data_IF_136730732361
#
_entry.id   IF_136730732361
#
_cell.length_a   1.000
_cell.length_b   1.000
_cell.length_c   1.000
_cell.angle_alpha   90.00
_cell.angle_beta   90.00
_cell.angle_gamma   90.00
#
_symmetry.space_group_name_H-M   'P 1'
#
loop_
_entity.id
_entity.type
_entity.pdbx_description
1 polymer ?
#
# COMPACT_ATOMS: atom_id res chain seq x y z
N UNK A 1 34.34 20.80 -12.24
CA UNK A 1 34.39 20.22 -10.76
C UNK A 1 33.68 21.42 -9.98
N UNK A 2 32.63 20.99 -9.56
CA UNK A 2 31.64 19.66 -9.49
C UNK A 2 30.03 20.01 -9.62
N UNK A 3 29.75 18.69 -9.92
CA UNK A 3 28.09 19.34 -10.01
C UNK A 3 27.51 18.40 -9.14
N UNK A 4 27.20 18.95 -8.31
CA UNK A 4 26.00 18.25 -7.12
C UNK A 4 24.88 17.94 -7.14
N UNK A 5 24.74 16.84 -7.42
CA UNK A 5 22.97 16.48 -7.75
C UNK A 5 22.42 16.31 -6.46
N UNK A 6 21.43 16.91 -7.03
CA UNK A 6 20.20 16.70 -5.47
C UNK A 6 18.97 15.84 -5.89
N UNK A 7 19.61 14.29 -5.33
CA UNK A 7 18.74 13.71 -5.12
C UNK A 7 17.78 13.75 -3.91
N UNK A 8 16.28 14.09 -4.11
CA UNK A 8 15.48 14.03 -3.57
C UNK A 8 14.78 12.71 -2.95
N UNK A 9 15.18 12.80 -2.12
CA UNK A 9 14.88 11.29 -1.08
C UNK A 9 13.44 10.83 -1.35
N UNK A 10 13.32 9.82 -1.86
CA UNK A 10 12.37 9.58 -2.01
C UNK A 10 11.34 8.76 -0.66
N UNK A 11 10.77 9.58 0.32
CA UNK A 11 10.10 8.80 1.52
C UNK A 11 9.98 7.77 1.23
N UNK A 12 10.13 6.50 1.11
CA UNK A 12 9.91 5.43 1.35
C UNK A 12 8.59 5.75 2.44
N UNK A 13 7.29 5.12 1.17
CA UNK A 13 6.17 4.83 2.10
C UNK A 13 5.97 3.24 3.07
N UNK A 14 7.12 3.64 4.35
CA UNK A 14 6.64 2.59 5.15
C UNK A 14 5.27 3.12 6.14
N UNK A 15 3.96 2.63 5.68
CA UNK A 15 2.92 3.08 6.58
C UNK A 15 3.01 2.41 7.84
N UNK A 16 4.02 2.05 8.32
CA UNK A 16 3.92 1.30 9.64
C UNK A 16 4.69 2.00 10.45
N UNK A 17 5.48 3.73 9.94
CA UNK A 17 6.29 4.70 10.45
C UNK A 17 5.22 5.75 10.37
N UNK A 18 4.69 6.31 11.37
CA UNK A 18 4.12 7.67 11.67
C UNK A 18 4.76 8.59 11.73
N UNK A 19 5.25 9.51 10.85
CA UNK A 19 5.79 10.70 10.97
C UNK A 19 5.86 11.21 12.48
N UNK A 20 6.49 11.70 13.25
CA UNK A 20 6.81 11.64 15.00
C UNK A 20 7.20 10.77 16.18
N UNK A 21 7.24 9.70 15.69
CA UNK A 21 7.18 8.81 17.00
C UNK A 21 9.17 8.41 17.06
N UNK A 22 10.05 8.82 17.31
CA UNK A 22 11.35 8.46 17.75
C UNK A 22 11.39 7.01 18.32
N UNK A 23 12.49 5.89 17.83
CA UNK A 23 12.71 4.72 18.34
C UNK A 23 11.75 4.72 19.53
N UNK A 24 11.78 3.02 18.88
CA UNK A 24 10.94 2.03 20.32
C UNK A 24 11.86 1.43 20.88
N UNK A 25 12.16 2.60 22.63
CA UNK A 25 13.19 1.96 23.73
C UNK A 25 12.07 1.32 23.81
N UNK A 26 12.23 -0.55 24.62
CA UNK A 26 11.40 -0.72 25.19
C UNK A 26 11.71 -1.11 26.53
N UNK A 27 11.13 0.32 26.99
CA UNK A 27 11.08 0.13 28.75
C UNK A 27 9.37 -0.64 29.19
N UNK A 28 9.35 -1.59 29.16
CA UNK A 28 8.15 -2.17 29.51
C UNK A 28 7.73 -1.67 31.36
N UNK A 29 8.11 -1.02 31.75
CA UNK A 29 7.80 -0.45 33.23
C UNK A 29 6.87 1.07 33.58
N UNK A 30 6.89 1.73 31.95
CA UNK A 30 6.28 2.71 32.76
C UNK A 30 4.60 3.54 32.22
N UNK A 31 3.71 2.07 32.10
CA UNK A 31 2.61 2.06 32.09
C UNK A 31 1.62 2.08 33.50
N UNK A 32 2.29 2.93 33.99
CA UNK A 32 1.17 3.49 35.41
C UNK A 32 0.14 4.44 34.40
N UNK A 33 -0.94 4.00 34.90
CA UNK A 33 -2.39 4.34 34.51
C UNK A 33 -2.89 5.12 33.37
N UNK A 34 -2.34 4.88 32.58
CA UNK A 34 -2.45 5.68 31.13
C UNK A 34 -3.06 4.78 29.92
N UNK A 35 -3.83 3.61 31.09
CA UNK A 35 -4.20 2.16 30.17
C UNK A 35 -5.88 2.93 29.70
N UNK A 36 -6.08 3.54 28.34
CA UNK A 36 -6.57 3.48 27.52
C UNK A 36 -6.01 4.07 25.79
N UNK A 37 -5.18 4.15 24.98
CA UNK A 37 -5.14 4.16 23.88
C UNK A 37 -6.60 3.33 23.46
N UNK A 38 -7.94 4.14 23.26
CA UNK A 38 -9.21 3.78 22.25
C UNK A 38 -9.03 3.55 21.01
N UNK A 39 -8.33 3.30 20.61
CA UNK A 39 -8.06 2.63 19.02
C UNK A 39 -9.59 2.07 18.59
N UNK A 40 -10.52 3.66 18.18
CA UNK A 40 -11.62 3.71 17.42
C UNK A 40 -11.23 1.88 15.95
N UNK A 41 -11.63 1.19 16.69
CA UNK A 41 -11.81 -0.15 15.63
C UNK A 41 -12.81 -0.11 14.39
N UNK A 42 -13.66 0.93 14.30
CA UNK A 42 -14.99 1.48 13.88
C UNK A 42 -14.44 1.89 12.26
N UNK A 43 -13.38 2.61 11.99
CA UNK A 43 -12.56 2.76 10.70
C UNK A 43 -11.40 2.34 10.62
N UNK A 44 -11.03 1.59 9.84
CA UNK A 44 -9.97 0.85 9.08
C UNK A 44 -9.52 0.92 7.78
N UNK A 45 -8.89 0.90 7.85
CA UNK A 45 -8.36 0.63 6.44
C UNK A 45 -7.62 -0.34 5.86
N UNK A 46 -8.54 -1.22 5.08
CA UNK A 46 -7.52 -2.70 4.35
C UNK A 46 -6.74 -2.52 3.47
N UNK A 47 -5.26 -2.47 3.44
CA UNK A 47 -4.20 -2.44 2.07
C UNK A 47 -3.62 -3.94 1.61
N UNK A 48 -3.86 -4.68 0.68
CA UNK A 48 -3.76 -5.97 0.21
C UNK A 48 -2.92 -5.50 -0.87
N UNK A 49 -1.56 -6.74 -1.12
CA UNK A 49 -1.05 -6.77 -2.40
C UNK A 49 -2.06 -7.02 -3.43
N UNK A 50 -1.99 -7.12 -4.66
CA UNK A 50 -2.09 -7.59 -6.09
C UNK A 50 -1.46 -8.71 -6.28
N UNK A 51 -0.72 -9.62 -5.50
CA UNK A 51 -0.11 -10.73 -5.33
C UNK A 51 0.04 -10.84 -6.69
N UNK A 52 -0.01 -12.55 -7.38
CA UNK A 52 0.04 -13.00 -8.72
C UNK A 52 -0.87 -12.66 -9.85
N UNK A 53 -2.40 -11.75 -9.70
CA UNK A 53 -3.12 -11.21 -10.09
C UNK A 53 -2.18 -9.94 -10.79
N UNK A 54 -1.54 -9.05 -10.35
CA UNK A 54 -1.10 -7.92 -10.41
C UNK A 54 0.88 -8.30 -11.21
N UNK A 55 1.43 -8.96 -10.68
CA UNK A 55 2.44 -9.27 -10.56
C UNK A 55 3.35 -10.13 -12.19
N UNK A 56 2.43 -11.17 -12.30
CA UNK A 56 2.34 -11.55 -13.87
C UNK A 56 1.83 -11.19 -14.82
N UNK A 57 1.26 -9.82 -14.97
CA UNK A 57 0.65 -8.90 -16.09
C UNK A 57 1.59 -7.87 -16.08
N UNK A 58 2.03 -7.60 -15.01
CA UNK A 58 2.90 -5.78 -15.10
C UNK A 58 4.50 -6.72 -15.67
N UNK A 59 4.71 -8.07 -15.00
CA UNK A 59 6.35 -8.57 -15.80
C UNK A 59 6.01 -8.71 -17.23
N UNK A 60 4.68 -9.45 -17.92
CA UNK A 60 4.87 -9.86 -19.22
C UNK A 60 4.89 -8.53 -20.23
N UNK A 61 4.59 -7.48 -19.73
CA UNK A 61 4.30 -6.21 -20.25
C UNK A 61 5.78 -5.03 -20.43
N UNK A 62 5.95 -5.22 -19.58
CA UNK A 62 7.38 -4.50 -18.55
C UNK A 62 6.45 -2.87 -17.72
N UNK A 63 5.33 -2.83 -17.35
CA UNK A 63 4.67 -2.33 -17.07
C UNK A 63 6.02 -1.73 -15.32
N UNK A 64 6.31 -2.80 -14.69
CA UNK A 64 7.10 -2.25 -13.60
C UNK A 64 8.80 -2.09 -14.07
N UNK A 65 8.53 -1.57 -15.35
CA UNK A 65 10.17 -1.04 -15.61
C UNK A 65 9.88 0.37 -15.81
N UNK A 66 8.57 1.12 -15.64
CA UNK A 66 8.07 2.58 -17.05
C UNK A 66 7.76 2.42 -18.20
N UNK A 67 7.27 3.27 -19.03
CA UNK A 67 7.44 3.77 -20.05
C UNK A 67 6.39 3.68 -20.61
N UNK A 68 4.99 4.36 -19.62
CA UNK A 68 4.27 4.51 -20.18
C UNK A 68 3.50 5.03 -21.59
N UNK A 69 4.35 5.81 -22.28
CA UNK A 69 4.52 6.29 -23.72
C UNK A 69 4.32 5.57 -24.70
N UNK A 70 4.90 4.29 -24.14
CA UNK A 70 4.70 3.15 -25.12
C UNK A 70 3.36 2.75 -25.20
N UNK A 71 2.90 1.98 -26.00
CA UNK A 71 1.64 1.29 -26.70
C UNK A 71 1.37 0.14 -25.93
N UNK A 72 2.55 -0.65 -26.23
CA UNK A 72 2.44 -2.18 -25.61
C UNK A 72 2.43 -1.72 -23.93
N UNK A 73 3.58 -0.89 -23.59
CA UNK A 73 3.89 -1.30 -21.74
C UNK A 73 1.91 -0.19 -20.99
N UNK A 74 1.73 0.62 -22.05
CA UNK A 74 -0.06 0.80 -21.86
C UNK A 74 -1.27 -0.11 -22.01
N UNK A 75 -1.26 -0.94 -22.64
CA UNK A 75 -2.03 -1.97 -22.91
C UNK A 75 -1.86 -2.87 -21.60
N UNK A 76 -0.24 -3.37 -21.30
CA UNK A 76 0.03 -3.79 -20.12
C UNK A 76 -0.57 -3.25 -19.14
N UNK A 77 -0.28 -2.30 -18.69
CA UNK A 77 -1.04 -1.34 -17.57
C UNK A 77 -2.39 -1.27 -17.08
N UNK A 78 -3.23 -1.23 -18.37
CA UNK A 78 -4.65 -1.71 -18.11
C UNK A 78 -5.05 -2.98 -18.23
N UNK A 79 -4.13 -3.89 -18.80
CA UNK A 79 -4.35 -5.17 -18.43
C UNK A 79 -4.35 -5.91 -17.03
N UNK A 80 -3.12 -5.08 -16.17
CA UNK A 80 -2.62 -5.58 -15.07
C UNK A 80 -3.84 -4.94 -14.36
N UNK A 81 -4.66 -3.69 -14.32
CA UNK A 81 -5.35 -3.16 -13.62
C UNK A 81 -7.16 -3.75 -13.41
N UNK A 82 -7.27 -4.15 -14.73
CA UNK A 82 -8.41 -5.30 -15.27
C UNK A 82 -8.15 -6.35 -13.66
N UNK A 83 -7.20 -7.39 -14.53
CA UNK A 83 -6.18 -8.63 -13.77
C UNK A 83 -6.78 -8.51 -12.53
N UNK A 84 -6.18 -7.43 -11.27
CA UNK A 84 -6.42 -7.44 -10.19
C UNK A 84 -7.93 -6.36 -9.34
N UNK A 85 -8.50 -6.17 -10.08
CA UNK A 85 -10.05 -5.50 -9.92
C UNK A 85 -10.47 -6.70 -9.33
N UNK A 86 -10.47 -8.44 -9.75
CA UNK A 86 -11.43 -9.03 -9.55
C UNK A 86 -10.93 -9.52 -7.94
N UNK A 87 -9.55 -9.70 -7.60
CA UNK A 87 -9.42 -10.31 -6.10
C UNK A 87 -10.01 -8.98 -5.42
N UNK A 88 -9.80 -7.67 -5.52
CA UNK A 88 -10.50 -6.47 -5.09
C UNK A 88 -11.85 -6.60 -4.37
N UNK A 89 -12.62 -6.88 -5.54
CA UNK A 89 -13.88 -7.22 -5.37
C UNK A 89 -14.18 -8.49 -4.37
N UNK A 90 -13.37 -9.43 -4.61
CA UNK A 90 -13.97 -10.83 -3.53
C UNK A 90 -13.70 -9.96 -2.22
N UNK A 91 -12.17 -9.39 -2.23
CA UNK A 91 -12.11 -8.18 -0.67
C UNK A 91 -13.17 -7.94 0.08
N UNK A 92 -13.13 -6.82 -0.46
CA UNK A 92 -14.34 -5.65 -0.69
C UNK A 92 -15.67 -6.92 -0.16
N UNK A 93 -16.54 -7.52 -0.91
CA UNK A 93 -17.53 -8.81 -0.74
C UNK A 93 -17.38 -9.48 0.17
N UNK A 94 -16.32 -10.18 1.01
CA UNK A 94 -15.57 -10.84 1.91
C UNK A 94 -16.22 -9.88 3.40
N UNK A 95 -15.45 -8.62 3.29
CA UNK A 95 -15.69 -7.20 4.44
C UNK A 95 -17.36 -7.02 4.79
N UNK A 96 -17.69 -6.15 3.07
CA UNK A 96 -19.14 -6.28 3.47
C UNK A 96 -20.02 -7.34 3.91
N UNK A 97 -19.64 -8.54 4.56
CA UNK A 97 -20.52 -9.73 4.76
C UNK A 97 -20.24 -10.00 6.15
N UNK A 98 -18.92 -9.32 6.52
CA UNK A 98 -18.09 -9.37 7.98
C UNK A 98 -18.81 -8.10 8.95
N UNK A 99 -19.36 -7.12 8.55
CA UNK A 99 -19.42 -5.69 9.35
C UNK A 99 -18.76 -4.68 8.70
N UNK A 100 -19.03 -3.48 9.17
CA UNK A 100 -19.44 -2.31 8.37
C UNK A 100 -18.20 -1.63 7.47
N UNK A 101 -18.86 -1.44 6.15
CA UNK A 101 -17.83 -1.07 4.68
C UNK A 101 -16.24 -0.39 4.98
N UNK A 102 -15.71 -1.20 5.15
CA UNK A 102 -14.24 -0.65 5.27
C UNK A 102 -13.68 0.84 3.93
N UNK A 103 -13.06 1.33 4.10
CA UNK A 103 -12.50 1.98 3.28
C UNK A 103 -11.24 1.05 2.21
N UNK A 104 -11.74 0.75 1.96
CA UNK A 104 -10.48 -0.21 1.04
C UNK A 104 -9.56 0.78 0.00
N UNK A 105 -8.43 0.88 -0.16
CA UNK A 105 -7.11 1.22 -0.72
C UNK A 105 -6.77 0.25 -1.55
N UNK A 106 -6.26 0.87 -3.13
CA UNK A 106 -5.46 0.12 -3.70
C UNK A 106 -4.11 0.44 -3.86
N UNK A 107 -3.23 -0.51 -3.26
CA UNK A 107 -1.70 0.63 -4.04
C UNK A 107 -1.43 -0.54 -5.07
N UNK A 108 -1.34 -0.04 -6.13
CA UNK A 108 -0.61 0.12 -7.56
C UNK A 108 1.17 -0.54 -7.69
N UNK A 109 1.52 -1.23 -7.34
CA UNK A 109 3.09 -1.27 -7.84
C UNK A 109 3.48 -1.07 -9.60
#
# INVERSE_FOLDING_TARGET
>A
MNLGSCSKQVIGMDWSKRDGVSDISSSLCDFGDQCQFKVDFSKFVVVHGAGSFGHFQASKSGVHKGGLNQPLVNAGFIATQISVTTPNLEIVRALARASPTPRIFWSIW
#
